data_IF_669068590192
#
_entry.id   IF_669068590192
#
_cell.length_a   1.000
_cell.length_b   1.000
_cell.length_c   1.000
_cell.angle_alpha   90.00
_cell.angle_beta   90.00
_cell.angle_gamma   90.00
#
_symmetry.space_group_name_H-M   'P 1'
#
loop_
_entity.id
_entity.type
_entity.pdbx_description
1 polymer ?
#
# COMPACT_ATOMS: atom_id res chain seq x y z
N UNK A 1 22.34 -13.08 11.29
CA UNK A 1 20.70 -13.15 10.17
C UNK A 1 19.84 -12.22 11.63
N UNK A 2 19.78 -11.27 11.68
CA UNK A 2 18.76 -9.81 12.07
C UNK A 2 17.29 -11.08 12.15
N UNK A 3 16.89 -11.39 13.23
CA UNK A 3 15.93 -12.17 13.80
C UNK A 3 14.50 -10.88 13.67
N UNK A 4 13.97 -10.29 12.42
CA UNK A 4 12.68 -9.17 12.66
C UNK A 4 12.25 -9.84 13.31
N UNK A 5 11.96 -9.46 14.79
CA UNK A 5 10.36 -9.50 15.87
C UNK A 5 9.10 -9.50 15.20
N UNK A 6 8.35 -10.19 15.03
CA UNK A 6 7.19 -9.60 14.67
C UNK A 6 5.99 -8.93 16.10
N UNK A 7 6.07 -7.29 15.52
CA UNK A 7 5.46 -6.77 16.57
C UNK A 7 4.47 -7.17 16.90
N UNK A 8 3.76 -7.72 15.90
CA UNK A 8 2.10 -7.91 15.42
C UNK A 8 1.83 -9.08 16.13
N UNK A 9 0.76 -8.59 17.69
CA UNK A 9 0.63 -9.91 18.37
C UNK A 9 -0.61 -10.96 18.16
N UNK A 10 -1.58 -11.05 16.57
CA UNK A 10 -2.46 -11.40 15.99
C UNK A 10 -2.03 -11.90 14.82
N UNK A 11 -2.05 -13.15 15.29
CA UNK A 11 -1.87 -13.75 13.50
C UNK A 11 -2.81 -14.89 12.98
N UNK A 12 -3.12 -14.62 11.60
CA UNK A 12 -4.03 -14.75 10.74
C UNK A 12 -4.04 -16.74 11.01
N UNK A 13 -4.85 -17.49 10.82
CA UNK A 13 -5.10 -18.79 11.00
C UNK A 13 -4.29 -19.06 9.71
N UNK A 14 -4.42 -18.78 8.67
CA UNK A 14 -3.89 -19.19 7.35
C UNK A 14 -1.78 -19.08 7.16
N UNK A 15 -1.63 -18.54 8.24
CA UNK A 15 -0.16 -18.28 8.41
C UNK A 15 0.59 -19.30 9.40
N UNK A 16 1.49 -20.08 8.87
CA UNK A 16 2.02 -21.29 9.30
C UNK A 16 3.22 -20.89 10.27
N UNK A 17 2.93 -20.91 11.37
CA UNK A 17 4.53 -20.64 12.35
C UNK A 17 5.12 -21.65 12.65
N UNK A 18 6.48 -21.44 12.75
CA UNK A 18 7.03 -20.76 12.41
C UNK A 18 7.64 -19.86 10.52
N UNK A 19 7.57 -21.09 9.91
CA UNK A 19 7.89 -21.27 8.27
C UNK A 19 7.69 -20.05 8.24
N UNK A 20 6.08 -19.27 7.68
CA UNK A 20 5.60 -18.19 6.82
C UNK A 20 6.19 -16.93 7.28
N UNK A 21 6.75 -17.13 8.28
CA UNK A 21 7.10 -15.94 9.31
C UNK A 21 8.85 -15.07 9.01
N UNK A 22 8.98 -16.17 8.56
CA UNK A 22 10.30 -16.17 7.86
C UNK A 22 10.66 -15.67 6.55
N UNK A 23 11.65 -14.33 6.50
CA UNK A 23 12.01 -13.65 4.81
C UNK A 23 10.43 -13.16 4.48
N UNK A 24 10.26 -12.48 4.79
CA UNK A 24 9.24 -11.42 4.56
C UNK A 24 8.95 -10.82 2.95
N UNK A 25 8.30 -10.65 2.35
CA UNK A 25 8.67 -9.64 1.34
C UNK A 25 7.96 -8.13 1.71
N UNK A 26 9.41 -7.35 1.57
CA UNK A 26 8.94 -5.94 1.51
C UNK A 26 8.68 -5.13 0.71
N UNK A 27 7.36 -4.17 0.93
CA UNK A 27 7.05 -3.51 0.08
C UNK A 27 6.64 -1.63 0.76
N UNK A 28 7.38 -0.71 0.22
CA UNK A 28 7.54 0.38 0.53
C UNK A 28 6.72 1.37 -0.32
N UNK A 29 5.94 2.42 0.45
CA UNK A 29 4.91 2.74 -0.27
C UNK A 29 4.84 4.35 0.88
N UNK A 30 4.04 5.49 0.19
CA UNK A 30 4.18 6.70 0.77
C UNK A 30 2.79 6.36 1.61
N UNK A 31 2.39 6.81 2.43
CA UNK A 31 1.17 7.65 3.40
C UNK A 31 0.21 7.60 2.64
N UNK A 32 -0.29 8.39 1.75
CA UNK A 32 -1.27 9.19 0.70
C UNK A 32 -1.84 7.28 0.04
N UNK A 33 -0.91 6.56 -0.47
CA UNK A 33 -1.29 5.61 -1.22
C UNK A 33 -1.39 4.59 -0.06
N UNK A 34 -0.66 4.32 0.65
CA UNK A 34 -1.05 3.36 2.18
C UNK A 34 -2.53 3.42 2.47
N UNK A 35 -3.16 4.82 2.91
CA UNK A 35 -4.08 4.98 3.30
C UNK A 35 -5.34 4.44 2.23
N UNK A 36 -4.90 4.85 0.55
CA UNK A 36 -5.86 4.41 -0.44
C UNK A 36 -5.88 2.73 -0.52
N UNK A 37 -4.93 1.84 0.05
CA UNK A 37 -4.40 0.28 -0.01
C UNK A 37 -5.13 -0.09 1.14
N UNK A 38 -4.78 0.48 2.63
CA UNK A 38 -5.39 0.01 3.58
C UNK A 38 -6.64 0.42 4.13
N UNK A 39 -6.95 1.67 3.92
CA UNK A 39 -8.09 2.67 4.29
C UNK A 39 -7.86 3.35 5.50
N UNK A 40 -8.31 4.51 5.93
CA UNK A 40 -8.35 5.34 7.39
C UNK A 40 -7.74 3.97 8.18
N UNK A 41 -6.25 4.15 9.17
CA UNK A 41 -6.01 3.41 10.20
C UNK A 41 -6.27 1.81 9.75
N UNK A 42 -5.96 1.40 8.69
CA UNK A 42 -5.69 0.16 7.98
C UNK A 42 -7.35 -0.73 8.19
N UNK A 43 -8.36 -0.02 8.34
CA UNK A 43 -9.89 -0.08 8.28
C UNK A 43 -9.99 -1.64 7.15
N UNK A 44 -9.11 -1.49 5.53
CA UNK A 44 -9.56 -2.65 4.71
C UNK A 44 -8.27 -3.97 5.03
N UNK A 45 -7.38 -3.87 6.00
CA UNK A 45 -6.19 -4.81 6.09
C UNK A 45 -6.61 -5.92 6.13
N UNK A 46 -7.29 -6.44 7.24
CA UNK A 46 -7.83 -7.54 7.39
C UNK A 46 -8.76 -8.47 6.31
N UNK A 47 -9.21 -7.34 5.51
CA UNK A 47 -10.14 -8.36 4.68
C UNK A 47 -9.25 -8.74 2.76
N UNK A 48 -8.02 -7.36 2.55
CA UNK A 48 -7.15 -7.83 1.89
C UNK A 48 -6.11 -8.62 2.34
N UNK A 49 -5.87 -9.08 3.94
CA UNK A 49 -4.99 -10.40 4.29
C UNK A 49 -6.23 -11.73 4.11
N UNK A 50 -7.61 -11.34 4.48
CA UNK A 50 -7.92 -12.49 3.93
C UNK A 50 -8.14 -13.03 2.27
N UNK A 51 -8.41 -12.06 2.00
CA UNK A 51 -8.29 -12.25 0.17
C UNK A 51 -7.13 -12.86 -0.26
N UNK A 52 -5.86 -12.63 0.36
CA UNK A 52 -4.48 -13.00 -0.17
C UNK A 52 -3.76 -14.39 0.15
N UNK A 53 -4.59 -14.05 1.85
CA UNK A 53 -4.25 -15.29 2.29
C UNK A 53 -2.66 -14.85 3.13
N UNK A 54 -2.46 -13.81 3.11
CA UNK A 54 -1.00 -13.62 3.63
C UNK A 54 -1.41 -12.33 5.01
N UNK A 55 -0.26 -12.38 5.74
CA UNK A 55 -0.01 -11.11 7.07
C UNK A 55 0.77 -9.93 6.51
N UNK A 56 -0.04 -8.94 6.93
CA UNK A 56 0.60 -7.75 6.75
C UNK A 56 0.96 -6.72 8.00
N UNK A 57 2.34 -6.85 7.99
CA UNK A 57 2.56 -5.55 9.06
C UNK A 57 3.63 -4.58 8.74
N UNK A 58 2.88 -2.90 9.28
CA UNK A 58 3.67 -2.04 8.73
C UNK A 58 4.62 -1.68 9.82
N UNK A 59 5.63 -0.78 9.13
CA UNK A 59 6.32 -0.24 9.66
C UNK A 59 6.86 1.42 9.30
N UNK A 60 6.67 2.27 10.17
CA UNK A 60 6.72 3.74 9.77
C UNK A 60 8.55 3.85 9.91
N UNK A 61 8.64 4.04 8.33
CA UNK A 61 10.31 4.73 8.61
C UNK A 61 10.60 5.70 9.14
N UNK A 62 11.48 6.23 10.20
CA UNK A 62 12.04 7.59 11.13
C UNK A 62 12.20 8.62 10.03
N UNK A 63 12.19 8.51 8.82
CA UNK A 63 12.82 9.14 7.67
C UNK A 63 11.93 10.51 7.47
N UNK A 64 12.25 12.01 7.30
CA UNK A 64 11.29 12.47 6.63
C UNK A 64 10.45 12.28 5.11
N UNK A 65 10.65 11.64 4.64
CA UNK A 65 9.93 11.31 3.57
C UNK A 65 8.55 10.13 3.71
N UNK A 66 8.03 10.05 4.70
CA UNK A 66 6.90 9.35 5.22
C UNK A 66 6.60 8.47 4.10
N UNK A 67 8.10 7.46 4.10
CA UNK A 67 7.64 6.18 3.23
C UNK A 67 7.20 5.21 4.42
N UNK A 68 6.22 4.17 4.38
CA UNK A 68 5.83 2.90 5.59
C UNK A 68 6.58 1.31 4.35
N UNK A 69 7.19 0.61 5.04
CA UNK A 69 7.39 -0.58 5.01
C UNK A 69 6.61 -1.21 4.97
N UNK A 70 5.64 -2.53 3.98
CA UNK A 70 4.48 -3.26 4.50
C UNK A 70 5.42 -4.56 4.30
N UNK A 71 5.73 -5.06 5.65
CA UNK A 71 5.68 -6.71 5.81
C UNK A 71 4.84 -7.99 5.18
N UNK A 72 5.16 -8.56 4.11
CA UNK A 72 4.46 -9.36 3.98
C UNK A 72 4.85 -11.05 3.82
N UNK A 73 3.86 -11.55 5.24
CA UNK A 73 4.53 -12.82 5.70
C UNK A 73 3.19 -14.02 4.80
N UNK A 74 3.38 -15.16 5.29
CA UNK A 74 2.43 -15.98 4.40
C UNK A 74 3.13 -16.98 3.94
N UNK A 75 3.18 -17.86 3.01
CA UNK A 75 3.73 -18.60 2.41
C UNK A 75 4.02 -18.70 1.10
N UNK A 76 5.20 -19.13 0.38
CA UNK A 76 6.16 -18.02 -0.67
C UNK A 76 4.94 -17.54 -1.63
N UNK A 77 4.37 -18.40 -2.28
CA UNK A 77 2.98 -18.00 -3.35
C UNK A 77 2.39 -16.45 -3.08
N UNK A 78 1.42 -17.00 -1.57
CA UNK A 78 0.98 -16.18 -1.08
C UNK A 78 1.20 -14.88 -0.70
N UNK A 79 2.65 -14.52 -0.38
CA UNK A 79 3.44 -13.48 -0.54
C UNK A 79 3.72 -12.30 -1.59
N UNK A 80 4.20 -13.21 -2.36
CA UNK A 80 4.46 -12.82 -3.97
C UNK A 80 3.12 -12.16 -4.53
N UNK A 81 2.11 -13.35 -4.62
CA UNK A 81 1.02 -12.16 -4.96
C UNK A 81 0.56 -11.67 -4.04
N UNK A 82 0.59 -10.98 -2.79
CA UNK A 82 0.16 -10.08 -2.23
C UNK A 82 0.54 -9.26 -2.30
N UNK A 83 1.84 -8.94 -2.34
CA UNK A 83 2.97 -8.13 -2.91
C UNK A 83 2.61 -7.26 -4.46
N UNK A 84 2.32 -8.56 -5.73
CA UNK A 84 1.90 -7.54 -6.85
C UNK A 84 0.64 -7.39 -6.50
N UNK A 85 -0.25 -7.67 -5.86
CA UNK A 85 -1.84 -7.39 -5.94
C UNK A 85 -2.12 -5.72 -5.27
N UNK A 86 -0.84 -5.62 -4.10
CA UNK A 86 -0.70 -3.98 -3.49
C UNK A 86 0.07 -3.24 -4.48
N UNK A 87 0.92 -3.65 -5.36
CA UNK A 87 2.24 -2.74 -6.10
C UNK A 87 0.86 -2.28 -7.27
N UNK A 88 -0.27 -3.60 -8.12
CA UNK A 88 -1.01 -3.02 -8.85
C UNK A 88 -2.14 -2.16 -8.36
N UNK A 89 -2.34 -2.04 -7.33
CA UNK A 89 -3.05 -0.95 -6.72
C UNK A 89 -2.95 0.22 -6.18
N UNK A 90 -1.50 0.09 -6.24
CA UNK A 90 -0.72 1.44 -5.78
C UNK A 90 -0.65 1.99 -7.16
N UNK A 91 -0.46 1.18 -8.18
CA UNK A 91 0.06 1.87 -9.39
C UNK A 91 -1.65 2.53 -10.21
N UNK A 92 -2.47 1.60 -10.08
CA UNK A 92 -4.09 2.12 -10.18
C UNK A 92 -4.40 3.86 -9.63
N UNK A 93 -4.05 3.60 -8.38
CA UNK A 93 -3.47 5.20 -7.78
C UNK A 93 -2.84 5.59 -8.32
N UNK A 94 -2.01 6.14 -8.02
CA UNK A 94 -1.40 6.80 -9.33
C UNK A 94 -1.65 7.49 -10.81
N UNK A 95 -2.56 6.33 -11.29
CA UNK A 95 -2.82 6.54 -12.86
C UNK A 95 -4.08 7.32 -12.70
N UNK A 96 -4.87 7.46 -11.51
CA UNK A 96 -5.99 8.04 -11.51
C UNK A 96 -5.47 9.66 -11.10
N UNK A 97 -4.38 9.54 -9.75
CA UNK A 97 -4.25 11.04 -9.45
C UNK A 97 -3.89 11.74 -10.78
N UNK A 98 -2.93 11.13 -11.75
CA UNK A 98 -2.26 11.94 -12.83
C UNK A 98 -3.45 12.32 -13.80
N UNK A 99 -4.66 11.45 -14.00
CA UNK A 99 -5.96 12.12 -14.66
C UNK A 99 -6.32 12.94 -14.43
N UNK A 100 -6.60 13.03 -12.95
CA UNK A 100 -7.81 14.12 -11.71
C UNK A 100 -6.73 15.53 -12.06
N UNK A 101 -5.40 15.31 -11.75
CA UNK A 101 -4.11 16.26 -12.15
C UNK A 101 -4.60 17.01 -13.82
N UNK A 102 -4.55 16.62 -14.62
CA UNK A 102 -4.53 16.41 -15.96
C UNK A 102 -6.35 17.72 -16.20
N UNK A 103 -6.92 17.03 -16.18
CA UNK A 103 -8.38 17.16 -15.73
C UNK A 103 -8.35 18.63 -14.96
N UNK A 104 -7.74 19.05 -14.31
CA UNK A 104 -7.80 20.07 -13.18
C UNK A 104 -7.37 20.96 -14.32
N UNK A 105 -6.23 21.24 -14.93
CA UNK A 105 -4.93 21.67 -15.25
C UNK A 105 -5.68 22.35 -16.72
N UNK A 106 -6.82 21.49 -17.39
CA UNK A 106 -7.51 21.54 -18.43
C UNK A 106 -9.04 22.52 -18.48
N UNK A 107 -9.27 22.34 -17.01
CA UNK A 107 -10.18 23.39 -16.51
C UNK A 107 -10.14 24.31 -15.89
N UNK A 108 -8.40 24.65 -15.69
CA UNK A 108 -8.10 25.91 -15.35
C UNK A 108 -7.33 26.61 -16.76
N UNK A 109 -6.83 25.87 -17.77
CA UNK A 109 -7.13 27.07 -19.08
C UNK A 109 -8.30 27.54 -19.70
N UNK A 110 -9.18 26.41 -19.73
CA UNK A 110 -10.71 27.07 -19.95
C UNK A 110 -11.15 28.16 -19.76
N UNK A 111 -11.17 28.56 -17.76
CA UNK A 111 -11.26 29.56 -17.37
C UNK A 111 -10.64 30.65 -17.33
N UNK A 112 -9.21 30.35 -17.97
CA UNK A 112 -8.31 31.64 -17.83
C UNK A 112 -8.25 32.50 -19.03
N UNK A 113 -8.29 31.59 -20.42
CA UNK A 113 -9.37 31.77 -21.51
C UNK A 113 -11.06 32.72 -21.61
N UNK A 114 -11.14 32.23 -21.05
CA UNK A 114 -12.74 33.19 -20.32
C UNK A 114 -12.08 34.60 -19.98
N UNK A 115 -10.98 35.26 -19.27
CA UNK A 115 -11.48 36.18 -18.81
C UNK A 115 -10.01 36.94 -19.64
N UNK A 116 -9.64 36.66 -20.90
CA UNK A 116 -9.03 37.74 -21.94
C UNK A 116 -10.02 37.66 -23.13
N UNK A 117 -11.45 37.42 -23.27
CA UNK A 117 -12.22 37.91 -23.83
C UNK A 117 -13.58 38.90 -23.02
N UNK A 118 -12.92 40.28 -23.25
CA UNK A 118 -13.56 41.77 -22.88
C UNK A 118 -12.83 42.62 -23.73
#
# INVERSE_FOLDING_TARGET
MMVTFLTRKDIPPWVKVPEDLKDPEVFQVQSLVLKYLFGPQGSRMSHIEQVSQAMFELKNLESPEELTEVFIYGSQNNKVRAKWMLQSMAERYRLRQQKEVLKLEESMKTLELGQYIE
#
